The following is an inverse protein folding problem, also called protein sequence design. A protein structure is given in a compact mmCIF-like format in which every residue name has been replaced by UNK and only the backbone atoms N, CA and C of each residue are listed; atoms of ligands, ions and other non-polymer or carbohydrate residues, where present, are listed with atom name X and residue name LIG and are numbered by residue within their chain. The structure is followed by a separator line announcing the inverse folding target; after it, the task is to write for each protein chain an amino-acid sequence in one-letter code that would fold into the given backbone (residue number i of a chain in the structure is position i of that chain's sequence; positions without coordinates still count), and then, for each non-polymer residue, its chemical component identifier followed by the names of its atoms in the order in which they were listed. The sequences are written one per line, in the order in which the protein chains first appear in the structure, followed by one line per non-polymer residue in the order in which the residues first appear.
data_IF_619643524048
#
_entry.id   IF_619643524048
#
_cell.length_a   1.000
_cell.length_b   1.000
_cell.length_c   1.000
_cell.angle_alpha   90.00
_cell.angle_beta   90.00
_cell.angle_gamma   90.00
#
_symmetry.space_group_name_H-M   'P 1'
#
loop_
_entity.id
_entity.type
_entity.pdbx_description
1 polymer ?
#
# COMPACT_ATOMS: atom_id res chain seq x y z
N UNK A 1 -3.58 -17.15 -10.92
CA UNK A 1 -3.99 -16.44 -12.02
C UNK A 1 -2.36 -16.40 -13.22
N UNK A 2 -2.14 -16.58 -13.90
CA UNK A 2 -1.04 -17.12 -15.26
C UNK A 2 -1.21 -16.75 -16.53
N UNK A 3 -0.11 -16.27 -17.11
CA UNK A 3 -0.83 -15.38 -18.97
C UNK A 3 -1.01 -14.40 -19.28
N UNK A 4 -0.74 -14.08 -20.30
CA UNK A 4 -1.13 -12.37 -20.40
C UNK A 4 -2.82 -11.98 -20.66
N UNK A 5 -3.74 -12.65 -20.12
CA UNK A 5 -5.02 -12.30 -19.99
C UNK A 5 -5.64 -11.35 -19.21
N UNK A 6 -6.99 -10.69 -19.62
CA UNK A 6 -6.97 -9.49 -18.86
C UNK A 6 -8.13 -9.90 -18.51
N UNK A 7 -8.58 -9.47 -16.98
CA UNK A 7 -9.59 -9.85 -16.21
C UNK A 7 -10.26 -8.43 -15.59
N UNK A 8 -11.25 -7.99 -16.19
CA UNK A 8 -11.85 -6.84 -16.92
C UNK A 8 -13.35 -6.26 -15.89
N UNK A 9 -13.32 -5.15 -15.36
CA UNK A 9 -14.42 -5.03 -14.64
C UNK A 9 -14.96 -3.09 -15.52
N UNK A 10 -15.66 -2.67 -15.90
CA UNK A 10 -16.31 -1.04 -16.48
C UNK A 10 -17.48 -0.67 -15.78
N UNK A 11 -17.88 -2.02 -14.51
CA UNK A 11 -19.30 -1.40 -13.60
C UNK A 11 -18.65 -1.05 -12.46
N UNK A 12 -19.55 0.02 -12.00
CA UNK A 12 -19.61 0.60 -10.77
C UNK A 12 -19.62 -0.22 -9.50
N UNK A 13 -19.29 0.17 -8.37
CA UNK A 13 -18.98 -0.86 -6.83
C UNK A 13 -18.86 -2.17 -7.41
N UNK A 14 -18.24 -2.76 -8.19
CA UNK A 14 -17.59 -3.69 -8.31
C UNK A 14 -16.06 -3.97 -9.11
N UNK A 15 -15.70 -5.06 -8.03
CA UNK A 15 -14.62 -5.46 -8.18
C UNK A 15 -14.09 -6.14 -9.66
N UNK A 16 -13.12 -6.01 -10.07
CA UNK A 16 -12.75 -7.73 -11.13
C UNK A 16 -11.72 -8.84 -10.48
N UNK A 17 -11.30 -8.47 -9.23
CA UNK A 17 -10.89 -9.53 -8.39
C UNK A 17 -10.84 -9.38 -7.10
N UNK A 18 -11.79 -10.50 -6.49
CA UNK A 18 -11.65 -10.62 -5.15
C UNK A 18 -11.54 -11.86 -4.34
N UNK A 19 -10.98 -11.95 -3.40
CA UNK A 19 -10.16 -12.95 -2.67
C UNK A 19 -11.11 -13.26 -1.02
N UNK A 20 -11.72 -13.65 -1.02
CA UNK A 20 -12.84 -13.75 -0.10
C UNK A 20 -12.26 -14.98 1.10
N UNK A 21 -10.84 -14.93 1.63
CA UNK A 21 -10.38 -15.95 2.68
C UNK A 21 -9.90 -17.02 1.80
N UNK A 22 -9.20 -16.72 0.73
CA UNK A 22 -8.80 -18.13 0.01
C UNK A 22 -7.22 -17.35 -0.35
N UNK A 23 -6.71 -18.39 -1.42
CA UNK A 23 -5.12 -17.86 -1.81
C UNK A 23 -4.82 -17.53 -3.12
N UNK A 24 -4.44 -16.58 -3.30
CA UNK A 24 -5.06 -15.65 -4.78
C UNK A 24 -3.28 -15.70 -4.94
N UNK A 25 -2.94 -16.16 -6.07
CA UNK A 25 -1.78 -15.59 -7.16
C UNK A 25 -1.86 -15.50 -8.09
N UNK A 26 -1.01 -14.24 -8.27
CA UNK A 26 -0.73 -13.38 -9.49
C UNK A 26 0.25 -13.26 -9.95
N UNK A 27 0.71 -14.11 -11.08
CA UNK A 27 2.20 -14.43 -11.44
C UNK A 27 2.36 -13.56 -12.89
N UNK A 28 1.22 -12.80 -13.46
CA UNK A 28 1.28 -12.06 -15.06
C UNK A 28 -0.12 -11.83 -15.33
N UNK A 29 -0.48 -10.93 -16.84
CA UNK A 29 -1.73 -10.66 -17.26
C UNK A 29 -2.17 -9.62 -16.50
N UNK A 30 -3.54 -9.00 -16.88
CA UNK A 30 -3.35 -7.91 -16.60
C UNK A 30 -5.40 -8.02 -15.59
N UNK A 31 -5.37 -6.67 -14.51
CA UNK A 31 -6.29 -6.82 -13.72
C UNK A 31 -6.65 -5.12 -13.63
N UNK A 32 -7.98 -4.99 -14.57
CA UNK A 32 -7.86 -3.46 -15.13
C UNK A 32 -9.69 -3.36 -14.65
N UNK A 33 -9.71 -2.42 -13.80
CA UNK A 33 -10.86 -1.48 -13.86
C UNK A 33 -10.76 -0.59 -14.63
N UNK A 34 -11.66 -0.79 -15.58
CA UNK A 34 -11.63 0.29 -16.90
C UNK A 34 -12.95 1.15 -16.77
N UNK A 35 -13.59 1.88 -15.68
CA UNK A 35 -14.39 2.39 -15.64
C UNK A 35 -13.91 3.97 -14.98
N UNK A 36 -14.05 4.96 -15.60
CA UNK A 36 -13.61 6.07 -15.63
C UNK A 36 -14.76 7.48 -14.70
N UNK A 37 -15.06 6.42 -13.51
CA UNK A 37 -15.67 7.52 -12.69
C UNK A 37 -15.74 8.35 -11.40
N UNK A 38 -15.58 9.55 -10.97
CA UNK A 38 -15.04 10.27 -10.16
C UNK A 38 -15.74 9.81 -8.83
N UNK A 39 -14.86 9.77 -7.81
CA UNK A 39 -15.79 9.41 -6.22
C UNK A 39 -15.58 7.96 -6.03
N UNK A 40 -16.13 7.46 -5.04
CA UNK A 40 -16.01 6.23 -4.44
C UNK A 40 -15.75 4.73 -4.69
N UNK A 41 -15.71 4.77 -6.03
CA UNK A 41 -15.44 3.51 -6.90
C UNK A 41 -15.28 2.42 -5.66
N UNK A 42 -15.08 1.13 -6.53
CA UNK A 42 -14.97 -0.26 -5.72
C UNK A 42 -13.62 -0.52 -6.13
N UNK A 43 -12.69 -1.26 -5.25
CA UNK A 43 -11.37 -1.44 -5.84
C UNK A 43 -11.09 -2.58 -6.62
N UNK A 44 -10.49 -2.31 -7.08
CA UNK A 44 -9.28 -3.59 -8.37
C UNK A 44 -9.55 -4.66 -7.72
N UNK A 45 -8.77 -4.88 -7.02
CA UNK A 45 -8.52 -6.18 -5.83
C UNK A 45 -8.87 -5.64 -4.33
N UNK A 46 -9.40 -7.15 -4.24
CA UNK A 46 -10.28 -6.78 -2.78
C UNK A 46 -9.94 -8.39 -1.97
N UNK A 47 -9.39 -8.14 -1.14
CA UNK A 47 -8.38 -8.92 -0.46
C UNK A 47 -8.50 -8.84 1.46
N UNK A 48 -9.31 -10.42 1.60
CA UNK A 48 -9.87 -10.96 2.78
C UNK A 48 -8.77 -12.31 3.23
N UNK A 49 -7.81 -12.20 2.42
CA UNK A 49 -7.38 -13.45 2.53
C UNK A 49 -5.67 -13.45 1.82
N UNK A 50 -4.70 -14.75 1.33
CA UNK A 50 -3.71 -14.81 1.15
C UNK A 50 -3.75 -14.35 -0.23
N UNK A 51 -3.05 -12.87 -0.29
CA UNK A 51 -2.35 -12.70 -1.71
C UNK A 51 -1.15 -12.83 -1.89
N UNK A 52 -0.88 -13.32 -3.30
CA UNK A 52 0.52 -13.03 -3.56
C UNK A 52 0.58 -12.52 -5.07
N UNK A 53 1.64 -10.85 -5.30
CA UNK A 53 1.21 -10.67 -6.81
C UNK A 53 3.11 -10.80 -7.42
N UNK A 54 3.33 -11.84 -8.03
CA UNK A 54 4.60 -12.02 -8.50
C UNK A 54 5.14 -10.89 -9.73
N UNK A 55 3.85 -10.60 -10.75
CA UNK A 55 4.01 -9.86 -11.77
C UNK A 55 2.39 -9.33 -12.35
N UNK A 56 2.71 -8.88 -13.74
CA UNK A 56 1.20 -8.55 -14.16
C UNK A 56 1.31 -7.13 -13.99
N UNK A 57 0.20 -6.36 -14.24
CA UNK A 57 -0.73 -5.26 -14.11
C UNK A 57 -1.63 -5.14 -13.72
N UNK A 58 -1.85 -4.50 -12.11
CA UNK A 58 -3.08 -3.64 -11.42
C UNK A 58 -3.21 -2.62 -11.72
N UNK A 59 -4.09 -2.13 -12.30
CA UNK A 59 -4.71 -0.49 -12.36
C UNK A 59 -6.31 -0.34 -12.73
N UNK A 60 -5.78 1.17 -12.38
CA UNK A 60 -7.34 2.03 -12.72
C UNK A 60 -7.25 3.15 -13.22
N UNK A 61 -8.25 3.65 -14.22
CA UNK A 61 -7.66 4.60 -14.39
C UNK A 61 -8.45 6.32 -13.82
N UNK A 62 -9.68 5.92 -13.30
CA UNK A 62 -10.15 6.43 -12.00
C UNK A 62 -9.73 7.40 -11.01
N UNK A 63 -10.05 8.42 -11.03
CA UNK A 63 -9.30 9.02 -9.26
C UNK A 63 -9.41 9.10 -8.07
N UNK A 64 -10.14 8.25 -7.50
CA UNK A 64 -10.95 8.53 -6.15
C UNK A 64 -10.95 7.06 -5.28
N UNK A 65 -10.35 5.97 -6.12
CA UNK A 65 -10.50 4.89 -4.69
C UNK A 65 -9.48 4.12 -4.48
N UNK A 66 -9.29 3.30 -3.86
CA UNK A 66 -7.82 2.33 -4.02
C UNK A 66 -8.12 1.28 -4.49
N UNK A 67 -6.74 1.20 -5.23
CA UNK A 67 -6.58 0.42 -6.37
C UNK A 67 -6.55 -1.15 -5.74
N UNK A 68 -6.24 -1.37 -4.46
CA UNK A 68 -5.91 -2.86 -3.62
C UNK A 68 -6.37 -2.17 -2.23
N UNK A 69 -7.48 -3.28 -1.86
CA UNK A 69 -7.25 -3.25 -0.75
C UNK A 69 -7.19 -4.47 0.03
N UNK A 70 -6.23 -4.64 1.19
CA UNK A 70 -5.90 -5.82 2.09
C UNK A 70 -6.64 -5.49 3.61
N UNK A 71 -7.15 -5.97 3.94
CA UNK A 71 -7.87 -5.69 5.58
C UNK A 71 -9.50 -5.97 5.56
N UNK A 72 -9.89 -5.23 6.14
CA UNK A 72 -11.57 -5.14 6.51
C UNK A 72 -11.78 -3.81 6.76
N UNK A 73 -12.78 -3.51 5.85
CA UNK A 73 -13.08 -2.07 5.77
C UNK A 73 -14.81 -2.23 5.71
N UNK A 74 -15.65 -2.08 6.66
CA UNK A 74 -16.96 -1.91 6.65
C UNK A 74 -17.69 -0.54 6.68
N UNK A 75 -18.13 -0.57 5.28
CA UNK A 75 -19.06 1.17 5.26
C UNK A 75 -20.00 1.43 5.74
N UNK A 76 -20.59 -0.11 6.57
CA UNK A 76 -22.16 -0.08 7.10
C UNK A 76 -22.15 0.51 8.40
N UNK A 77 -20.85 -0.58 9.30
CA UNK A 77 -20.45 -0.61 10.62
C UNK A 77 -19.09 0.23 11.28
N UNK A 78 -18.38 0.65 9.82
CA UNK A 78 -17.39 1.81 10.33
C UNK A 78 -17.49 2.96 10.96
N UNK A 79 -17.22 2.67 12.50
CA UNK A 79 -17.09 3.56 12.71
C UNK A 79 -15.67 4.57 12.43
N UNK A 80 -15.47 5.72 11.90
CA UNK A 80 -14.40 6.31 11.41
C UNK A 80 -13.31 6.77 12.51
N UNK A 81 -13.51 6.53 13.60
CA UNK A 81 -12.60 6.89 14.45
C UNK A 81 -12.19 5.54 15.07
N UNK A 82 -13.17 4.59 15.26
CA UNK A 82 -12.59 3.24 15.49
C UNK A 82 -11.49 2.68 14.29
N UNK A 83 -11.80 2.62 12.89
CA UNK A 83 -11.02 1.75 11.93
C UNK A 83 -11.22 0.33 12.33
N UNK A 84 -12.31 -0.59 13.02
CA UNK A 84 -12.35 -1.63 13.45
C UNK A 84 -13.61 -2.37 12.81
N UNK A 85 -13.44 -3.25 12.40
CA UNK A 85 -14.66 -3.96 12.12
C UNK A 85 -15.14 -5.08 12.99
N UNK A 86 -15.90 -5.06 14.02
CA UNK A 86 -16.06 -5.92 15.03
C UNK A 86 -16.70 -7.20 14.58
N UNK A 87 -16.40 -8.70 14.97
CA UNK A 87 -17.07 -9.83 15.00
C UNK A 87 -16.61 -10.81 14.06
N UNK A 88 -15.37 -9.98 12.80
CA UNK A 88 -14.57 -10.56 12.19
C UNK A 88 -13.65 -11.93 12.52
N UNK A 89 -13.85 -13.20 13.17
CA UNK A 89 -12.88 -14.36 13.18
C UNK A 89 -12.20 -14.51 11.75
N UNK A 90 -11.38 -13.81 11.06
CA UNK A 90 -11.17 -14.26 9.95
C UNK A 90 -9.84 -14.23 10.34
N UNK A 91 -8.99 -14.78 9.56
CA UNK A 91 -7.51 -15.15 8.96
C UNK A 91 -7.16 -13.66 9.05
N UNK A 92 -5.94 -13.67 9.38
CA UNK A 92 -5.45 -12.19 9.21
C UNK A 92 -4.76 -11.79 7.72
N UNK A 93 -5.85 -10.70 6.76
CA UNK A 93 -5.20 -10.55 5.39
C UNK A 93 -4.10 -10.64 5.09
N UNK A 94 -3.34 -11.34 4.06
CA UNK A 94 -1.79 -10.99 3.93
C UNK A 94 -1.57 -10.43 2.11
N UNK A 95 -1.30 -9.91 2.49
CA UNK A 95 -0.52 -9.41 0.50
C UNK A 95 0.74 -8.79 0.97
N UNK A 96 1.59 -10.27 -0.31
CA UNK A 96 3.04 -9.73 -0.49
C UNK A 96 2.69 -9.24 -2.09
N UNK A 97 3.78 -8.22 -2.24
CA UNK A 97 4.02 -7.49 -3.16
C UNK A 97 5.49 -8.58 -3.76
N UNK A 98 5.90 -8.97 -5.10
CA UNK A 98 6.94 -9.43 -5.11
C UNK A 98 7.27 -8.46 -6.54
N UNK A 99 6.61 -7.75 -7.00
CA UNK A 99 7.00 -7.97 -8.63
C UNK A 99 5.61 -7.08 -9.50
N UNK A 100 5.72 -6.75 -10.74
CA UNK A 100 4.75 -6.72 -11.67
C UNK A 100 4.67 -4.39 -11.20
N UNK A 101 3.45 -4.00 -12.15
CA UNK A 101 3.22 -2.76 -12.28
C UNK A 101 1.59 -2.34 -11.58
N UNK A 102 2.23 -1.73 -10.60
CA UNK A 102 0.61 -1.34 -9.65
C UNK A 102 0.26 -0.08 -10.60
N UNK A 103 -0.75 0.64 -10.67
CA UNK A 103 -0.63 2.01 -10.73
C UNK A 103 -2.29 2.77 -10.63
N UNK A 104 -2.38 3.47 -10.43
CA UNK A 104 -3.62 4.69 -9.42
C UNK A 104 -2.97 5.91 -9.93
N UNK A 105 -3.87 6.81 -10.19
CA UNK A 105 -3.92 8.29 -10.09
C UNK A 105 -3.64 8.65 -8.73
N UNK A 106 -4.49 7.53 -7.50
CA UNK A 106 -4.67 8.22 -5.92
C UNK A 106 -4.06 7.01 -5.18
N UNK A 107 -4.77 6.33 -4.32
CA UNK A 107 -4.21 5.13 -3.84
C UNK A 107 -4.23 3.84 -4.47
N UNK A 108 -2.81 3.13 -4.26
CA UNK A 108 -2.24 2.33 -5.20
C UNK A 108 -2.88 0.70 -4.23
N UNK A 109 -1.99 1.35 -3.11
CA UNK A 109 -2.25 0.10 -1.96
C UNK A 109 -3.10 0.36 -0.70
N UNK A 110 -3.68 0.15 -0.07
CA UNK A 110 -4.22 0.28 0.99
C UNK A 110 -4.28 -1.00 2.09
N UNK A 111 -3.41 -0.82 3.04
CA UNK A 111 -3.67 -2.05 4.08
C UNK A 111 -4.69 -1.42 5.31
N UNK A 112 -6.19 -1.89 5.19
CA UNK A 112 -6.71 -1.84 6.35
C UNK A 112 -6.83 -2.56 7.55
N UNK A 113 -8.27 -2.65 8.05
CA UNK A 113 -8.08 -3.55 9.74
C UNK A 113 -7.92 -4.48 9.27
N UNK A 114 -6.63 -5.46 10.36
CA UNK A 114 -6.54 -6.85 10.42
C UNK A 114 -5.42 -7.11 9.67
N UNK A 115 -5.18 -5.59 8.30
CA UNK A 115 -4.37 -6.67 7.19
C UNK A 115 -2.74 -5.92 7.38
N UNK A 116 -2.21 -7.20 6.38
CA UNK A 116 -0.69 -7.21 6.88
C UNK A 116 -0.32 -7.27 5.17
N UNK A 117 0.63 -6.11 5.40
CA UNK A 117 1.28 -6.33 3.47
C UNK A 117 2.56 -6.42 3.39
N UNK A 118 3.19 -6.86 3.16
CA UNK A 118 4.77 -6.89 2.64
C UNK A 118 5.14 -6.44 0.90
N UNK A 119 5.89 -5.55 0.57
CA UNK A 119 6.18 -4.95 -0.99
C UNK A 119 7.78 -5.61 -0.85
N UNK A 120 7.92 -6.37 -1.37
CA UNK A 120 9.57 -7.05 -1.74
C UNK A 120 10.16 -6.28 -3.03
N UNK A 121 9.05 -5.63 -4.17
CA UNK A 121 9.49 -5.40 -5.20
C UNK A 121 8.17 -4.54 -5.92
N UNK A 122 8.22 -4.43 -7.37
CA UNK A 122 7.54 -4.06 -8.23
C UNK A 122 7.29 -2.31 -8.89
N UNK A 123 6.94 -1.86 -9.41
CA UNK A 123 6.10 -0.57 -9.80
C UNK A 123 5.08 0.20 -9.21
N UNK A 124 5.62 1.04 -8.28
CA UNK A 124 3.91 1.07 -7.54
C UNK A 124 3.90 2.84 -7.77
N UNK A 125 3.24 3.06 -8.81
CA UNK A 125 3.00 3.95 -9.03
C UNK A 125 1.13 4.82 -8.68
N UNK A 126 1.32 5.77 -7.60
CA UNK A 126 0.40 6.32 -6.26
C UNK A 126 1.06 6.34 -4.82
N UNK A 127 0.25 6.52 -4.15
CA UNK A 127 -0.01 6.35 -3.19
C UNK A 127 0.21 4.91 -2.13
N UNK A 128 0.42 4.81 -1.40
CA UNK A 128 0.44 3.60 -0.12
C UNK A 128 -0.16 4.00 1.02
N UNK A 129 -1.22 3.89 1.02
CA UNK A 129 -2.20 4.20 2.67
C UNK A 129 -2.67 2.85 3.62
N UNK A 130 -1.57 2.87 4.71
CA UNK A 130 -1.46 2.25 5.76
C UNK A 130 -2.40 2.56 7.58
N UNK A 131 -3.58 1.82 7.62
CA UNK A 131 -3.80 1.69 9.04
C UNK A 131 -3.84 0.63 9.55
N UNK A 132 -3.72 -0.70 8.69
CA UNK A 132 -3.74 -2.29 8.88
C UNK A 132 -2.48 -2.24 10.35
N UNK A 133 -2.26 -3.69 10.55
CA UNK A 133 -1.75 -4.09 11.59
C UNK A 133 -0.62 -4.00 11.17
N UNK A 134 0.43 -4.60 9.74
CA UNK A 134 2.03 -4.19 9.55
C UNK A 134 1.93 -4.09 8.57
N UNK A 135 2.99 -2.95 7.99
CA UNK A 135 4.01 -2.94 6.72
C UNK A 135 4.54 -3.53 6.78
N UNK A 136 5.79 -3.91 5.85
CA UNK A 136 6.88 -4.47 5.47
C UNK A 136 7.67 -3.91 3.95
N UNK A 137 8.44 -3.14 4.02
CA UNK A 137 8.35 -2.40 2.29
C UNK A 137 10.27 -2.86 2.45
N UNK A 138 11.24 -3.94 1.72
CA UNK A 138 12.06 -4.63 1.83
C UNK A 138 12.92 -4.17 0.26
N UNK A 139 11.60 -3.33 -0.68
CA UNK A 139 12.35 -3.40 -2.24
C UNK A 139 11.04 -2.30 -2.94
N UNK A 140 11.53 -2.42 -4.30
CA UNK A 140 9.89 -1.71 -4.97
C UNK A 140 10.47 -0.13 -5.37
N UNK A 141 9.98 0.35 -6.72
CA UNK A 141 10.09 1.54 -6.65
C UNK A 141 8.83 2.16 -6.83
N UNK A 142 9.00 3.11 -6.02
CA UNK A 142 7.45 3.83 -5.53
C UNK A 142 7.43 5.79 -5.92
N UNK A 143 6.62 5.72 -7.20
CA UNK A 143 6.55 7.29 -7.51
C UNK A 143 4.87 7.67 -7.45
N UNK A 144 4.69 9.09 -7.15
CA UNK A 144 4.03 9.76 -7.14
C UNK A 144 3.68 11.16 -8.26
N UNK A 145 2.90 11.49 -8.81
CA UNK A 145 3.09 12.94 -9.42
C UNK A 145 2.75 13.87 -8.85
N UNK A 146 1.74 13.76 -8.46
CA UNK A 146 0.32 14.10 -8.24
C UNK A 146 0.19 15.32 -7.09
N UNK A 147 1.67 15.54 -6.22
CA UNK A 147 1.79 16.35 -5.07
C UNK A 147 1.83 15.10 -3.64
N UNK A 148 1.40 14.18 -3.84
CA UNK A 148 1.11 13.24 -2.52
C UNK A 148 2.08 12.70 -2.39
N UNK A 149 2.69 12.03 -0.86
CA UNK A 149 3.90 11.38 -0.17
C UNK A 149 3.53 9.79 -1.17
N UNK A 150 5.11 9.17 -1.12
CA UNK A 150 4.97 7.27 -1.45
C UNK A 150 4.26 6.73 -0.70
N UNK A 151 4.22 6.96 0.78
CA UNK A 151 3.84 6.04 1.54
C UNK A 151 3.16 7.33 2.65
N UNK A 152 1.74 6.87 3.37
CA UNK A 152 1.33 7.25 4.59
C UNK A 152 0.83 5.99 5.59
N UNK A 153 1.16 6.76 7.06
CA UNK A 153 1.10 5.23 7.96
C UNK A 153 0.05 5.69 8.92
N UNK A 154 -0.78 5.51 9.14
CA UNK A 154 -2.73 6.64 9.84
C UNK A 154 -2.48 4.78 10.96
N UNK A 155 -2.37 5.90 12.44
CA UNK A 155 -2.94 5.21 13.82
C UNK A 155 -4.06 6.36 13.89
N UNK A 156 -5.29 5.07 13.34
CA UNK A 156 -6.56 6.10 13.98
C UNK A 156 -7.15 5.58 15.11
N UNK A 157 -6.83 5.01 16.07
CA UNK A 157 -7.13 5.35 17.44
C UNK A 157 -6.47 4.19 18.40
N UNK A 158 -5.59 4.64 19.21
CA UNK A 158 -4.75 4.58 20.63
C UNK A 158 -4.83 2.74 21.28
N UNK A 159 -6.11 2.30 20.76
CA UNK A 159 -6.57 1.33 21.53
C UNK A 159 -6.48 0.09 20.64
N UNK A 160 -6.80 0.02 19.49
CA UNK A 160 -7.34 -0.96 18.58
C UNK A 160 -6.68 -1.30 17.20
N UNK A 161 -5.61 -0.05 16.99
CA UNK A 161 -5.42 0.01 15.37
C UNK A 161 -3.46 -0.16 16.14
N UNK A 162 -2.26 -0.56 16.12
CA UNK A 162 -1.06 -0.52 16.11
C UNK A 162 -0.18 -0.54 14.96
N UNK A 163 -1.02 0.45 14.15
CA UNK A 163 -0.18 0.66 12.83
C UNK A 163 0.87 0.67 12.97
N UNK A 164 1.83 -0.02 12.22
CA UNK A 164 3.70 -0.22 12.26
C UNK A 164 4.14 -0.34 10.54
N UNK A 165 4.97 -0.12 10.58
CA UNK A 165 5.57 0.44 8.82
C UNK A 165 7.39 0.20 9.15
N UNK A 166 7.32 -0.40 8.48
CA UNK A 166 9.15 -0.99 8.73
C UNK A 166 9.41 -0.82 6.87
N UNK A 167 10.81 -0.16 7.02
CA UNK A 167 11.23 0.15 5.50
C UNK A 167 12.83 -0.24 5.27
N UNK A 168 13.19 -1.11 4.67
CA UNK A 168 14.40 -1.97 4.67
C UNK A 168 15.23 -1.59 3.28
N UNK A 169 14.33 -0.93 2.19
CA UNK A 169 15.03 -0.86 0.82
C UNK A 169 13.85 -0.10 0.18
N UNK A 170 14.11 -0.19 -0.81
CA UNK A 170 12.90 0.42 -2.32
C UNK A 170 14.12 2.14 -2.62
N UNK A 171 13.25 2.35 -3.72
CA UNK A 171 13.90 4.10 -3.63
C UNK A 171 12.07 4.82 -4.04
N UNK A 172 11.82 5.61 -3.56
CA UNK A 172 10.81 6.24 -3.32
C UNK A 172 11.36 7.99 -4.36
N UNK A 173 9.96 8.29 -4.58
CA UNK A 173 10.26 9.51 -5.50
C UNK A 173 8.79 10.08 -5.22
N UNK A 174 8.68 11.22 -5.11
CA UNK A 174 7.27 11.80 -5.18
C UNK A 174 7.64 13.47 -5.84
N UNK A 175 6.85 14.28 -6.25
CA UNK A 175 6.74 15.73 -6.41
C UNK A 175 6.24 16.49 -5.16
N UNK A 176 5.68 15.76 -4.36
CA UNK A 176 5.20 15.97 -2.93
C UNK A 176 6.45 16.70 -2.30
N UNK A 177 6.05 17.19 -1.22
CA UNK A 177 7.24 17.78 -0.05
C UNK A 177 7.76 16.35 1.05
N UNK A 178 7.13 14.95 0.87
CA UNK A 178 7.55 14.11 1.77
C UNK A 178 7.45 12.83 1.28
N UNK A 179 8.24 11.99 1.26
CA UNK A 179 7.87 10.48 0.71
C UNK A 179 7.15 9.95 1.93
N UNK A 180 7.21 10.17 3.24
CA UNK A 180 6.90 9.17 4.01
C UNK A 180 6.32 10.12 5.02
N UNK A 181 4.67 9.78 5.22
CA UNK A 181 3.96 10.85 6.65
C UNK A 181 3.52 9.70 7.36
N UNK A 182 3.21 10.47 8.73
CA UNK A 182 2.37 9.87 9.65
C UNK A 182 1.18 10.29 10.13
N UNK A 183 0.32 9.78 10.92
CA UNK A 183 -0.85 10.32 11.64
C UNK A 183 -1.27 9.63 12.54
N UNK A 184 -1.48 10.26 13.57
CA UNK A 184 -1.97 9.34 14.85
C UNK A 184 -0.73 8.67 15.67
N UNK A 185 0.53 9.36 15.43
CA UNK A 185 1.73 8.56 15.89
C UNK A 185 1.95 6.84 15.67
N UNK A 186 2.22 6.69 14.88
CA UNK A 186 2.34 5.16 14.33
C UNK A 186 3.75 4.66 14.44
N UNK A 187 3.83 3.72 14.46
CA UNK A 187 5.12 3.05 14.25
C UNK A 187 5.89 2.98 13.15
N UNK A 188 6.88 3.96 13.04
CA UNK A 188 7.74 3.78 11.78
C UNK A 188 8.96 3.61 11.98
N UNK A 189 9.50 2.42 11.78
CA UNK A 189 11.22 2.54 11.38
C UNK A 189 12.00 2.28 9.95
N UNK A 190 12.38 2.60 9.68
CA UNK A 190 13.52 3.07 8.42
C UNK A 190 15.15 2.80 8.77
N UNK A 191 15.13 1.56 8.14
CA UNK A 191 16.82 0.86 8.28
C UNK A 191 17.42 1.12 6.57
N UNK A 192 16.74 1.51 5.89
CA UNK A 192 17.26 1.40 4.47
C UNK A 192 16.71 1.80 3.65
N UNK A 193 16.85 2.30 2.05
CA UNK A 193 15.94 2.53 1.26
C UNK A 193 17.02 4.06 0.73
N UNK A 194 15.92 4.40 -0.72
CA UNK A 194 16.36 5.63 -1.48
C UNK A 194 15.42 6.70 -1.42
N UNK A 195 15.45 8.11 -1.03
CA UNK A 195 13.95 8.85 -0.59
C UNK A 195 14.57 10.56 -1.78
N UNK A 196 13.84 10.48 -2.64
CA UNK A 196 14.29 11.73 -3.10
C UNK A 196 13.60 13.02 -2.30
N UNK A 197 13.63 13.07 -1.03
CA UNK A 197 13.10 14.10 0.10
C UNK A 197 13.62 13.52 1.04
N UNK A 198 14.23 14.58 1.95
CA UNK A 198 14.55 13.92 3.25
C UNK A 198 13.22 13.30 4.12
N UNK A 199 13.91 12.29 4.90
CA UNK A 199 13.04 11.45 5.41
C UNK A 199 13.23 12.26 7.07
N UNK A 200 11.83 12.41 7.61
CA UNK A 200 12.12 13.09 9.30
C UNK A 200 12.75 11.52 10.55
N UNK A 201 13.94 12.31 11.09
CA UNK A 201 14.73 11.70 11.60
C UNK A 201 13.87 10.77 12.31
N UNK A 202 12.92 11.05 13.08
CA UNK A 202 12.36 10.43 14.19
C UNK A 202 11.35 8.76 13.49
N UNK A 203 11.80 8.84 12.33
CA UNK A 203 11.12 7.19 11.92
C UNK A 203 13.01 6.70 11.16
N UNK A 204 13.76 7.55 11.48
CA UNK A 204 15.11 6.39 11.54
C UNK A 204 15.46 5.70 12.38
N UNK A 205 15.73 4.72 12.47
CA UNK A 205 15.74 4.09 13.47
C UNK A 205 17.34 4.43 14.26
N UNK A 206 17.38 3.91 15.22
CA UNK A 206 18.84 4.27 16.24
C UNK A 206 19.85 3.67 15.63
N UNK A 207 20.87 4.09 15.40
CA UNK A 207 22.12 2.91 14.77
C UNK A 207 22.09 3.17 13.22
N UNK A 208 21.18 4.16 12.61
CA UNK A 208 21.19 4.09 10.81
C UNK A 208 21.01 5.82 11.02
N UNK A 209 21.75 6.39 9.79
CA UNK A 209 21.52 7.77 9.26
C UNK A 209 21.46 7.94 7.85
N UNK A 210 21.04 9.02 7.36
CA UNK A 210 20.17 9.78 6.26
C UNK A 210 21.21 9.92 5.52
N UNK A 211 22.28 9.87 4.33
CA UNK A 211 23.15 10.58 3.33
C UNK A 211 22.34 10.99 2.25
N UNK A 212 22.96 12.16 1.69
CA UNK A 212 22.64 13.04 0.47
C UNK A 212 23.77 11.93 -0.56
N UNK A 213 23.13 10.80 -1.18
CA UNK A 213 23.96 10.31 -2.54
C UNK A 213 23.39 10.43 -3.78
N UNK A 214 23.65 11.26 -4.97
CA UNK A 214 23.38 11.33 -6.17
C UNK A 214 22.21 11.85 -6.59
N UNK A 215 21.82 12.37 -5.72
CA UNK A 215 20.23 13.35 -5.50
C UNK A 215 19.39 12.48 -4.32
N UNK A 216 19.64 11.58 -3.86
CA UNK A 216 18.68 10.85 -2.67
C UNK A 216 19.54 10.73 -1.43
N UNK A 217 18.31 10.99 -0.32
CA UNK A 217 18.68 10.48 1.23
C UNK A 217 18.28 8.67 1.02
N UNK A 218 20.11 8.42 1.64
CA UNK A 218 19.81 7.06 1.36
C UNK A 218 20.23 6.69 2.87
N UNK A 219 19.49 5.83 3.01
CA UNK A 219 19.04 5.35 5.05
C UNK A 219 20.27 4.41 4.76
N UNK A 220 21.57 4.58 6.08
CA UNK A 220 22.07 3.36 5.87
C UNK A 220 22.62 2.91 7.43
N UNK A 221 23.08 2.13 7.72
CA UNK A 221 23.49 2.02 9.41
C UNK A 221 24.59 2.90 9.46
N UNK A 222 24.78 3.39 10.49
CA UNK A 222 26.11 4.39 11.25
C UNK A 222 27.29 3.13 11.51
N UNK A 223 28.86 3.46 10.76
CA UNK A 223 29.75 2.40 11.16
C UNK A 223 30.55 3.13 12.45
#
# INVERSE_FOLDING_TARGET
IKGKGTIECNKHGKAPLANNGGILVLDDGYVVRSIDEKGNGYYTLFNHGMTTINGGIISCPGNYSSLIENGYYDYNNADPNKGHVEGINAAEPTLVINGGTIINNYTTVKTDDGGVTTINGGDIRGYVYHVGKKMTITGGLFSTSNGDMNVQVVKLNDNLNVASCYISGGTFETSGEVNIAAKGNPLIEITGGRFNKRVPEEFIKAGYKQTLVDGYYTVSKEE
#
